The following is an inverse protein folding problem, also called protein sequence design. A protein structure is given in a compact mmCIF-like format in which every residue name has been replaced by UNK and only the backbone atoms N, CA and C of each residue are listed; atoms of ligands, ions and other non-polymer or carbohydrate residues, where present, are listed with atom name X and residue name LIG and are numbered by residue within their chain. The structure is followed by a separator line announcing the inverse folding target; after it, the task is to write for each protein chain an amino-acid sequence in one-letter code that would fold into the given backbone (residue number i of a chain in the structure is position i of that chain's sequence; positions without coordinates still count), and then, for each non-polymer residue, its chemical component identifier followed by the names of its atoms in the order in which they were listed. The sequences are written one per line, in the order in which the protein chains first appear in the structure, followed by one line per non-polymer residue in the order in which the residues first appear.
data_IF_611246636877
#
_entry.id   IF_611246636877
#
_cell.length_a   1.000
_cell.length_b   1.000
_cell.length_c   1.000
_cell.angle_alpha   90.00
_cell.angle_beta   90.00
_cell.angle_gamma   90.00
#
_symmetry.space_group_name_H-M   'P 1'
#
loop_
_entity.id
_entity.type
_entity.pdbx_description
1 polymer ?
#
# COMPACT_ATOMS: atom_id res chain seq x y z
N UNK A 1 -8.12 0.08 3.29
CA UNK A 1 -6.49 0.36 3.36
C UNK A 1 -6.25 -1.34 3.99
N UNK A 2 -6.42 -0.94 5.82
CA UNK A 2 -6.32 -2.26 6.96
C UNK A 2 -6.62 -3.48 6.46
N UNK A 3 -7.93 -3.25 5.91
CA UNK A 3 -9.02 -5.21 5.20
C UNK A 3 -7.70 -5.45 3.99
N UNK A 4 -7.48 -4.75 3.42
CA UNK A 4 -6.21 -5.16 2.23
C UNK A 4 -5.00 -5.71 2.41
N UNK A 5 -4.39 -4.61 3.65
CA UNK A 5 -3.13 -4.71 4.18
C UNK A 5 -3.38 -6.66 5.04
N UNK A 6 -4.42 -6.76 5.58
CA UNK A 6 -4.44 -8.06 5.90
C UNK A 6 -4.58 -9.51 5.15
N UNK A 7 -5.76 -9.16 4.04
CA UNK A 7 -6.38 -9.91 3.16
C UNK A 7 -4.55 -10.26 2.42
N UNK A 8 -3.69 -9.60 1.80
CA UNK A 8 -2.50 -9.60 1.23
C UNK A 8 -1.38 -10.05 2.29
N UNK A 9 -1.46 -10.64 3.50
CA UNK A 9 -0.71 -10.67 4.37
C UNK A 9 0.80 -9.88 4.71
N UNK A 10 0.60 -8.69 4.53
CA UNK A 10 1.59 -7.93 4.31
C UNK A 10 2.49 -7.27 5.55
N UNK A 11 1.89 -8.09 6.47
CA UNK A 11 2.83 -7.38 7.88
C UNK A 11 4.13 -8.83 8.42
N UNK A 12 4.83 -8.28 8.62
CA UNK A 12 5.86 -9.12 8.66
C UNK A 12 6.68 -8.46 10.46
N UNK A 13 7.55 -7.57 10.52
CA UNK A 13 7.93 -6.91 11.69
C UNK A 13 7.31 -5.59 12.17
N UNK A 14 6.24 -5.38 11.64
CA UNK A 14 5.35 -4.20 12.14
C UNK A 14 6.09 -2.83 11.93
N UNK A 15 7.55 -2.78 11.51
CA UNK A 15 7.80 -1.28 11.97
C UNK A 15 7.49 0.09 11.03
N UNK A 16 7.30 -0.79 9.52
CA UNK A 16 7.23 0.22 8.51
C UNK A 16 5.49 0.40 8.69
N UNK A 17 5.05 -0.15 9.08
CA UNK A 17 3.38 -0.78 8.43
C UNK A 17 2.81 0.64 8.45
N UNK A 18 3.16 1.56 9.77
CA UNK A 18 1.60 2.63 9.89
C UNK A 18 2.27 3.67 8.39
N UNK A 19 3.60 3.70 8.65
CA UNK A 19 4.07 4.60 7.29
C UNK A 19 3.49 4.06 6.24
N UNK A 20 3.33 3.00 5.78
CA UNK A 20 3.15 2.74 4.75
C UNK A 20 1.87 2.68 4.67
N UNK A 21 0.92 2.81 5.38
CA UNK A 21 -0.77 2.63 5.53
C UNK A 21 -1.04 4.40 5.45
N UNK A 22 -0.50 5.17 5.69
CA UNK A 22 -0.72 6.33 6.30
C UNK A 22 -0.49 7.17 4.50
N UNK A 23 0.74 6.93 4.09
CA UNK A 23 0.78 6.93 2.50
C UNK A 23 0.55 6.58 1.36
N UNK A 24 0.22 5.40 1.47
CA UNK A 24 -1.16 4.85 0.57
C UNK A 24 -2.33 5.02 0.95
N UNK A 25 -2.84 5.55 2.03
CA UNK A 25 -4.30 6.30 2.52
C UNK A 25 -3.97 8.00 1.72
N UNK A 26 -3.13 8.94 1.89
CA UNK A 26 -3.24 9.68 1.30
C UNK A 26 -3.16 9.41 -0.42
N UNK A 27 -2.34 9.05 -0.69
CA UNK A 27 -2.13 8.58 -2.08
C UNK A 27 -3.07 8.07 -3.02
N UNK A 28 -4.47 7.25 -2.30
CA UNK A 28 -5.37 6.98 -2.94
C UNK A 28 -6.66 7.94 -2.67
N UNK A 29 -6.54 9.10 -1.84
CA UNK A 29 -7.26 10.07 -2.17
C UNK A 29 -6.93 10.87 -3.34
N UNK A 30 -5.82 10.85 -4.02
CA UNK A 30 -5.81 11.89 -5.34
C UNK A 30 -5.66 10.86 -6.19
N UNK A 31 -5.75 9.95 -5.82
CA UNK A 31 -5.33 8.98 -7.22
C UNK A 31 -6.07 7.09 -7.10
N UNK A 32 -7.35 7.76 -7.57
CA UNK A 32 -8.32 6.64 -7.10
C UNK A 32 -8.15 5.08 -7.86
N UNK A 33 -7.68 5.33 -9.27
CA UNK A 33 -7.17 4.80 -9.93
C UNK A 33 -5.86 4.11 -10.53
N UNK A 34 -4.69 3.78 -9.62
CA UNK A 34 -3.35 3.98 -9.67
C UNK A 34 -2.68 2.88 -10.52
N UNK A 35 -2.29 3.09 -11.43
CA UNK A 35 -1.33 2.00 -11.84
C UNK A 35 -0.17 1.49 -11.38
N UNK A 36 0.40 0.83 -11.54
CA UNK A 36 1.97 -0.11 -10.75
C UNK A 36 2.91 0.67 -10.35
N UNK A 37 3.13 1.62 -11.73
CA UNK A 37 4.73 2.62 -11.72
C UNK A 37 3.79 4.32 -10.37
N UNK A 38 2.30 4.22 -10.29
CA UNK A 38 2.83 5.18 -9.78
C UNK A 38 2.35 4.28 -8.04
N UNK A 39 2.06 3.11 -7.53
CA UNK A 39 2.33 3.24 -6.43
C UNK A 39 3.82 3.28 -5.83
N UNK A 40 4.29 2.31 -7.12
CA UNK A 40 5.90 2.33 -6.84
C UNK A 40 6.70 3.56 -6.45
N UNK A 41 6.31 5.15 -7.25
CA UNK A 41 6.40 6.24 -7.21
C UNK A 41 6.13 6.86 -5.60
N UNK A 42 4.75 6.87 -4.96
CA UNK A 42 4.41 7.18 -4.41
C UNK A 42 4.45 6.39 -2.92
N UNK A 43 5.42 5.48 -3.10
CA UNK A 43 5.92 4.63 -2.36
C UNK A 43 7.24 4.41 -1.83
N UNK A 44 7.87 4.92 -2.42
CA UNK A 44 9.92 5.50 -2.82
C UNK A 44 10.29 6.39 -1.17
N UNK A 45 9.12 7.07 -0.74
CA UNK A 45 9.85 7.15 0.57
C UNK A 45 9.52 6.56 1.82
N UNK A 46 8.93 5.13 1.62
CA UNK A 46 8.56 4.37 2.55
C UNK A 46 9.52 3.27 2.46
N UNK A 47 10.35 2.94 3.16
CA UNK A 47 11.25 1.52 3.27
C UNK A 47 10.75 0.58 4.23
N UNK A 48 10.76 -0.76 3.84
CA UNK A 48 10.20 -1.66 4.12
C UNK A 48 11.60 -2.53 4.40
N UNK A 49 12.51 -3.40 5.59
CA UNK A 49 13.63 -4.01 5.69
C UNK A 49 12.95 -5.10 5.37
N UNK A 50 11.56 -6.12 5.60
CA UNK A 50 11.25 -7.35 5.74
C UNK A 50 11.37 -7.80 4.27
N UNK A 51 11.41 -6.56 3.25
CA UNK A 51 11.40 -7.24 1.82
C UNK A 51 9.68 -7.06 1.28
N UNK A 52 8.74 -6.93 1.95
CA UNK A 52 7.84 -6.71 1.49
C UNK A 52 6.56 -5.89 0.30
N UNK A 53 7.53 -5.54 -0.09
CA UNK A 53 7.53 -4.34 -1.32
C UNK A 53 5.81 -4.83 -2.28
N UNK A 54 6.29 -5.79 -2.53
CA UNK A 54 5.06 -6.75 -3.59
C UNK A 54 3.99 -6.95 -2.60
N UNK A 55 3.87 -7.35 -1.82
CA UNK A 55 2.76 -7.63 -0.79
C UNK A 55 1.98 -6.12 -0.99
N UNK A 56 2.75 -4.88 -0.42
CA UNK A 56 2.47 -3.48 -0.23
C UNK A 56 1.86 -3.04 -1.28
N UNK A 57 2.34 -3.14 -2.56
CA UNK A 57 2.37 -2.55 -3.43
C UNK A 57 0.45 -3.45 -3.97
N UNK A 58 0.47 -4.95 -4.03
CA UNK A 58 -1.25 -5.90 -4.21
C UNK A 58 -1.74 -5.14 -3.58
N UNK A 59 -1.08 -4.88 -1.98
CA UNK A 59 -2.55 -4.67 -0.95
C UNK A 59 -3.05 -2.94 -1.29
N UNK A 60 -1.94 -2.17 -1.74
CA UNK A 60 -2.93 -1.06 -2.19
C UNK A 60 -3.76 -1.10 -3.85
N UNK A 61 -3.21 -1.69 -4.86
CA UNK A 61 -4.29 -1.66 -5.75
C UNK A 61 -5.18 -2.44 -5.82
N UNK A 62 -5.47 -3.64 -4.59
CA UNK A 62 -6.51 -4.62 -3.84
C UNK A 62 -7.54 -3.07 -3.38
N UNK A 63 -6.90 -2.30 -2.06
CA UNK A 63 -7.40 -1.32 -1.71
C UNK A 63 -8.01 0.12 -2.45
N UNK A 64 -7.26 0.06 -4.00
CA UNK A 64 -7.89 1.20 -4.61
C UNK A 64 -9.53 0.17 -5.55
N UNK A 65 -8.75 -0.68 -5.40
CA UNK A 65 -10.41 -1.32 -6.17
C UNK A 65 -11.67 -1.33 -5.00
N UNK A 66 -11.34 -1.75 -3.64
CA UNK A 66 -12.24 -1.71 -2.77
C UNK A 66 -12.75 0.03 -2.54
N UNK A 67 -11.98 0.86 -2.93
CA UNK A 67 -12.89 2.39 -2.78
C UNK A 67 -13.71 2.73 -4.09
N UNK A 68 -13.52 2.28 -4.94
CA UNK A 68 -13.97 2.16 -6.38
C UNK A 68 -15.75 1.70 -6.17
N UNK A 69 -15.92 0.74 -5.47
CA UNK A 69 -16.99 -0.01 -5.24
C UNK A 69 -17.98 0.78 -4.17
#
# INVERSE_FOLDING_TARGET
MRQAWVKNNVVQCGFCQSGQIMSATAFLTENKSPSESDINSAMAGNACRCMCYTRIKDAIGEAAKMLEA
#
